data_IF_893803663764
#
_entry.id   IF_893803663764
#
_cell.length_a   1.000
_cell.length_b   1.000
_cell.length_c   1.000
_cell.angle_alpha   90.00
_cell.angle_beta   90.00
_cell.angle_gamma   90.00
#
_symmetry.space_group_name_H-M   'P 1'
#
loop_
_entity.id
_entity.type
_entity.pdbx_description
1 polymer ?
#
# COMPACT_ATOMS: atom_id res chain seq x y z
N UNK A 1 -7.29 12.95 0.65
CA UNK A 1 -5.47 13.03 0.95
C UNK A 1 -4.53 12.74 -0.52
N UNK A 2 -3.58 12.06 0.02
CA UNK A 2 -1.84 12.10 -1.45
C UNK A 2 -2.88 11.87 -2.56
N UNK A 3 -3.74 10.25 -2.73
CA UNK A 3 -4.10 10.23 -4.40
C UNK A 3 -4.92 11.24 -4.77
N UNK A 4 -5.84 12.30 -3.75
CA UNK A 4 -6.47 13.18 -4.59
C UNK A 4 -5.79 14.54 -5.12
N UNK A 5 -4.86 14.58 -4.06
CA UNK A 5 -4.01 15.71 -4.71
C UNK A 5 -3.13 15.84 -6.15
N UNK A 6 -3.13 14.66 -6.50
CA UNK A 6 -2.33 14.19 -8.04
C UNK A 6 -3.04 14.79 -9.09
N UNK A 7 -4.10 14.08 -9.06
CA UNK A 7 -5.07 14.62 -10.04
C UNK A 7 -5.71 16.11 -10.07
N UNK A 8 -5.93 16.47 -8.66
CA UNK A 8 -5.89 17.54 -8.61
C UNK A 8 -4.83 19.07 -8.78
N UNK A 9 -3.81 18.24 -9.09
CA UNK A 9 -2.52 19.13 -9.90
C UNK A 9 -2.24 19.99 -8.66
N UNK A 10 -2.52 19.08 -7.36
CA UNK A 10 -1.58 20.23 -6.01
C UNK A 10 -0.15 19.56 -6.22
N UNK A 11 0.31 18.51 -6.46
CA UNK A 11 1.27 17.59 -6.32
C UNK A 11 2.06 17.21 -7.98
N UNK A 12 2.93 16.88 -8.50
CA UNK A 12 3.25 16.18 -9.53
C UNK A 12 3.23 14.27 -8.90
N UNK A 13 3.69 14.29 -8.11
CA UNK A 13 3.76 13.12 -7.37
C UNK A 13 3.27 13.29 -5.76
N UNK A 14 2.89 12.19 -5.21
CA UNK A 14 2.77 11.72 -3.66
C UNK A 14 3.21 10.30 -3.32
N UNK A 15 3.64 10.25 -2.18
CA UNK A 15 3.70 9.30 -1.35
C UNK A 15 2.90 8.85 -0.31
N UNK A 16 2.28 7.57 -0.17
CA UNK A 16 1.42 7.30 0.91
C UNK A 16 1.83 5.40 1.35
N UNK A 17 0.95 5.50 2.64
CA UNK A 17 1.31 3.59 2.96
C UNK A 17 0.30 2.65 2.56
N UNK A 18 0.57 1.75 2.33
CA UNK A 18 -0.57 1.14 2.43
C UNK A 18 -0.13 -0.37 2.79
N UNK A 19 -1.24 -0.93 4.12
CA UNK A 19 -1.39 -1.97 4.85
C UNK A 19 -2.07 -2.73 4.47
N UNK A 20 -3.52 -2.22 3.36
CA UNK A 20 -4.90 -3.36 2.81
C UNK A 20 -5.47 -2.65 1.51
N UNK A 21 -4.15 -1.84 1.14
CA UNK A 21 -4.70 -1.67 -0.34
C UNK A 21 -4.41 0.06 -0.23
N UNK A 22 -4.17 1.14 1.17
CA UNK A 22 -4.18 1.84 1.16
C UNK A 22 -3.44 3.35 -0.07
N UNK A 23 -2.78 2.94 -0.66
CA UNK A 23 -2.42 3.39 -2.04
C UNK A 23 -3.19 2.99 -3.07
N UNK A 24 -3.50 1.43 -3.19
CA UNK A 24 -4.02 1.14 -4.56
C UNK A 24 -5.29 1.54 -4.80
N UNK A 25 -6.64 1.52 -3.85
CA UNK A 25 -7.19 1.66 -3.81
C UNK A 25 -8.04 2.78 -3.76
N UNK A 26 -7.39 4.13 -3.15
CA UNK A 26 -7.39 5.38 -3.72
C UNK A 26 -7.16 5.96 -4.59
N UNK A 27 -5.93 5.48 -5.07
CA UNK A 27 -5.48 5.75 -6.46
C UNK A 27 -6.39 5.15 -7.50
N UNK A 28 -6.84 4.25 -7.45
CA UNK A 28 -8.04 3.25 -8.22
C UNK A 28 -9.28 4.32 -8.65
N UNK A 29 -9.53 5.13 -7.20
CA UNK A 29 -11.26 5.93 -7.17
C UNK A 29 -10.67 7.34 -7.62
N UNK A 30 -9.43 7.39 -7.34
CA UNK A 30 -9.09 9.51 -8.01
C UNK A 30 -8.45 8.98 -9.62
N UNK A 31 -8.44 7.32 -10.45
CA UNK A 31 -7.96 7.32 -11.64
C UNK A 31 -6.33 7.52 -11.83
N UNK A 32 -5.57 7.82 -10.92
CA UNK A 32 -4.26 7.80 -10.45
C UNK A 32 -3.74 6.38 -10.83
N UNK A 33 -2.31 6.54 -10.64
CA UNK A 33 -1.07 5.58 -10.80
C UNK A 33 -1.01 4.97 -9.12
N UNK A 34 -0.96 4.03 -8.75
CA UNK A 34 -0.15 3.75 -7.13
C UNK A 34 0.48 2.49 -7.15
N UNK A 35 0.95 2.53 -6.21
CA UNK A 35 2.66 1.32 -6.40
C UNK A 35 2.48 1.05 -5.21
N UNK A 36 1.99 -0.40 -4.58
CA UNK A 36 2.34 -0.87 -3.32
C UNK A 36 3.63 -2.02 -3.47
N UNK A 37 4.80 -1.10 -3.47
CA UNK A 37 6.07 -2.32 -4.10
C UNK A 37 5.88 -3.40 -2.92
N UNK A 38 7.21 -4.27 -2.84
CA UNK A 38 7.23 -5.38 -2.42
C UNK A 38 7.75 -5.09 -1.20
N UNK A 39 7.14 -5.34 -0.38
CA UNK A 39 7.43 -5.18 1.67
C UNK A 39 8.97 -5.22 2.21
N UNK A 40 9.38 -4.46 2.33
CA UNK A 40 11.22 -3.75 2.28
C UNK A 40 11.90 -3.26 1.42
N UNK A 41 11.06 -2.95 0.11
CA UNK A 41 11.71 -2.21 -0.84
C UNK A 41 12.07 -0.74 -0.44
N UNK A 42 11.42 0.00 0.31
CA UNK A 42 11.23 1.17 0.78
C UNK A 42 10.90 1.22 2.51
N UNK A 43 12.00 2.41 3.13
CA UNK A 43 12.13 2.41 4.19
C UNK A 43 10.73 2.82 5.01
N UNK A 44 10.74 2.27 5.95
CA UNK A 44 9.77 2.82 7.01
C UNK A 44 9.90 3.60 8.12
N UNK A 45 11.42 4.18 7.98
CA UNK A 45 11.77 4.85 9.22
C UNK A 45 10.71 6.57 9.16
N UNK A 46 10.40 6.73 9.74
CA UNK A 46 9.48 7.62 10.42
C UNK A 46 8.17 7.41 10.20
N UNK A 47 7.58 6.13 9.51
CA UNK A 47 6.18 5.89 9.49
C UNK A 47 5.70 5.35 10.84
N UNK A 48 4.50 6.20 11.44
CA UNK A 48 3.96 5.50 12.40
C UNK A 48 3.39 3.95 11.83
N UNK A 49 3.58 2.98 12.86
CA UNK A 49 3.60 1.67 12.28
C UNK A 49 1.86 1.39 12.53
N UNK A 50 1.42 0.57 11.79
CA UNK A 50 -0.48 0.55 11.60
C UNK A 50 -0.25 -1.41 12.21
N UNK A 51 0.59 -1.77 11.01
CA UNK A 51 0.27 -3.29 11.13
C UNK A 51 1.90 -3.68 10.23
N UNK A 52 2.83 -3.56 11.16
CA UNK A 52 4.59 -3.65 10.79
C UNK A 52 4.72 -4.68 10.17
N UNK A 53 3.94 -5.43 9.79
CA UNK A 53 3.97 -6.96 9.01
C UNK A 53 3.43 -6.85 7.79
N UNK A 54 2.72 -5.71 7.74
CA UNK A 54 2.08 -5.31 6.23
C UNK A 54 2.45 -3.93 5.34
N UNK A 55 2.32 -2.98 6.88
CA UNK A 55 2.61 -1.64 6.07
C UNK A 55 3.92 -1.38 5.08
N UNK A 56 3.65 -0.85 3.92
CA UNK A 56 4.87 -0.66 2.54
C UNK A 56 4.35 0.94 2.56
N UNK A 57 5.43 1.58 2.41
CA UNK A 57 5.55 3.07 1.90
C UNK A 57 5.72 2.61 0.08
N UNK A 58 4.54 3.33 -0.75
CA UNK A 58 5.07 3.52 -2.04
C UNK A 58 4.57 5.12 -2.29
N UNK A 59 4.80 4.81 -4.35
CA UNK A 59 4.25 6.38 -4.59
C UNK A 59 2.99 6.62 -5.36
N UNK A 60 2.56 7.37 -5.91
CA UNK A 60 1.31 7.63 -6.19
C UNK A 60 1.46 8.85 -7.40
N UNK A 61 1.21 8.75 -8.61
CA UNK A 61 1.31 9.37 -9.73
C UNK A 61 0.34 9.43 -10.51
N UNK A 62 0.43 10.44 -11.87
CA UNK A 62 -0.19 10.08 -13.06
C UNK A 62 -0.13 8.99 -13.82
N UNK A 63 1.02 8.82 -14.02
CA UNK A 63 1.37 7.44 -15.02
C UNK A 63 2.52 6.23 -14.38
N UNK A 64 2.42 5.43 -14.69
CA UNK A 64 3.19 4.33 -14.33
C UNK A 64 4.89 4.42 -14.30
N UNK A 65 5.32 5.46 -15.40
CA UNK A 65 6.53 5.63 -15.72
C UNK A 65 6.76 6.91 -14.26
N UNK A 66 5.86 7.50 -14.14
CA UNK A 66 6.63 9.21 -13.18
C UNK A 66 6.13 8.04 -11.60
N UNK A 67 5.62 6.80 -11.53
CA UNK A 67 5.71 6.40 -10.41
C UNK A 67 7.04 5.33 -10.24
N UNK A 68 7.46 4.80 -11.52
CA UNK A 68 8.71 4.23 -11.32
C UNK A 68 9.93 5.15 -11.19
N UNK A 69 9.94 6.15 -11.30
CA UNK A 69 11.17 6.77 -11.52
C UNK A 69 10.91 7.24 -9.84
N UNK A 70 9.62 7.82 -9.28
CA UNK A 70 10.18 7.94 -8.14
C UNK A 70 10.20 6.87 -7.02
N UNK A 71 9.94 5.41 -7.23
CA UNK A 71 10.36 4.45 -6.74
C UNK A 71 11.74 3.92 -6.88
N UNK A 72 12.11 4.48 -7.88
CA UNK A 72 13.96 4.48 -7.96
C UNK A 72 14.59 5.17 -6.91
N UNK A 73 14.21 6.75 -6.35
CA UNK A 73 14.79 7.53 -6.01
C UNK A 73 14.48 7.31 -4.34
N UNK A 74 13.20 6.38 -4.11
CA UNK A 74 13.50 6.27 -2.86
C UNK A 74 13.32 4.47 -2.29
N UNK A 75 13.69 3.51 -2.93
CA UNK A 75 14.09 2.01 -2.93
C UNK A 75 15.85 2.27 -2.22
N UNK A 76 15.46 1.31 -1.62
CA UNK A 76 16.88 0.66 -0.67
C UNK A 76 16.69 0.66 0.47
N UNK A 77 18.55 0.32 0.93
CA UNK A 77 18.65 -0.10 2.43
C UNK A 77 18.94 0.94 2.50
N UNK A 78 18.23 0.99 4.25
CA UNK A 78 18.18 2.35 5.48
C UNK A 78 18.60 1.53 6.78
N UNK A 79 19.51 2.08 7.02
CA UNK A 79 20.58 1.05 7.93
C UNK A 79 19.21 1.49 9.78
N UNK A 80 18.43 2.64 9.58
CA UNK A 80 17.52 2.81 10.59
C UNK A 80 15.85 2.17 10.28
N UNK A 81 15.92 1.03 9.29
CA UNK A 81 14.87 0.12 9.21
C UNK A 81 15.77 -1.05 9.05
N UNK A 82 15.14 -2.28 10.03
CA UNK A 82 15.76 -3.05 9.75
C UNK A 82 15.27 -4.18 9.43
N UNK A 83 14.16 -3.91 8.52
CA UNK A 83 13.25 -4.45 7.46
C UNK A 83 13.12 -4.56 5.86
N UNK A 84 14.14 -3.13 6.10
CA UNK A 84 14.50 -2.85 4.74
C UNK A 84 15.51 -3.30 3.62
N UNK A 85 15.20 -4.35 2.29
CA UNK A 85 15.98 -4.90 1.64
C UNK A 85 16.90 -3.89 0.74
N UNK A 86 18.76 -5.28 1.19
CA UNK A 86 19.75 -4.75 0.46
C UNK A 86 19.15 -4.87 -1.10
N UNK A 87 18.96 -3.82 -1.69
CA UNK A 87 18.33 -4.29 -3.39
C UNK A 87 19.50 -3.24 -4.19
N UNK A 88 19.34 -3.20 -5.24
CA UNK A 88 20.34 -2.26 -6.05
C UNK A 88 18.89 -0.93 -6.60
N UNK A 89 19.70 0.73 -5.89
CA UNK A 89 18.99 1.37 -6.59
C UNK A 89 18.61 1.43 -8.25
N UNK A 90 17.76 2.16 -8.38
CA UNK A 90 16.96 2.54 -9.79
C UNK A 90 16.54 0.78 -10.88
N UNK A 91 16.69 1.49 -11.58
CA UNK A 91 16.28 0.35 -12.85
C UNK A 91 15.10 0.18 -13.35
N UNK A 92 13.98 0.81 -12.32
CA UNK A 92 12.45 0.39 -12.42
C UNK A 92 12.00 1.50 -13.90
N UNK A 93 11.87 2.50 -13.96
CA UNK A 93 12.03 3.27 -15.32
C UNK A 93 12.72 3.08 -16.57
N UNK A 94 13.66 2.44 -16.43
CA UNK A 94 14.21 1.56 -17.46
C UNK A 94 14.08 0.36 -17.84
N UNK A 95 13.55 -0.44 -17.21
CA UNK A 95 12.68 -1.58 -17.28
C UNK A 95 11.41 -1.74 -17.60
N UNK A 96 11.00 -0.64 -18.28
CA UNK A 96 9.70 0.01 -18.62
C UNK A 96 9.67 -0.21 -20.59
N UNK A 97 10.23 -1.20 -20.88
CA UNK A 97 10.32 -1.69 -21.95
C UNK A 97 9.29 -1.05 -23.30
N UNK A 98 8.06 -1.82 -22.53
CA UNK A 98 6.75 -1.89 -23.18
C UNK A 98 6.27 -2.74 -24.17
N UNK A 99 7.40 -3.98 -23.90
CA UNK A 99 7.34 -5.29 -24.41
C UNK A 99 6.57 -6.24 -23.39
N UNK A 100 5.66 -6.71 -23.44
CA UNK A 100 4.83 -7.95 -23.00
C UNK A 100 4.73 -8.93 -23.37
N UNK A 101 5.59 -9.27 -24.37
CA UNK A 101 5.10 -10.38 -25.42
C UNK A 101 5.45 -11.89 -24.07
N UNK A 102 4.49 -12.62 -24.17
CA UNK A 102 4.69 -14.52 -23.46
C UNK A 102 4.40 -13.38 -21.83
N UNK A 103 4.41 -12.43 -21.06
CA UNK A 103 4.07 -12.60 -19.96
C UNK A 103 2.61 -12.90 -19.56
N UNK A 104 2.75 -13.77 -18.67
CA UNK A 104 1.58 -14.36 -18.32
C UNK A 104 0.51 -13.29 -17.20
N UNK A 105 -0.85 -13.34 -17.42
CA UNK A 105 -1.83 -12.64 -16.62
C UNK A 105 -2.90 -13.32 -16.09
N UNK A 106 -2.61 -13.41 -15.09
CA UNK A 106 -4.07 -14.00 -14.14
C UNK A 106 -4.89 -13.09 -13.95
N UNK A 107 -6.34 -13.57 -14.25
CA UNK A 107 -8.05 -13.20 -13.83
C UNK A 107 -8.19 -13.94 -13.12
N UNK A 108 -8.49 -13.84 -11.97
CA UNK A 108 -9.02 -14.47 -10.38
C UNK A 108 -10.82 -14.59 -11.15
N UNK A 109 -10.88 -15.90 -11.27
CA UNK A 109 -12.47 -15.87 -11.32
C UNK A 109 -13.60 -15.32 -9.90
N UNK A 110 -12.81 -15.40 -8.97
CA UNK A 110 -13.27 -15.49 -7.05
C UNK A 110 -13.60 -13.47 -7.35
N UNK A 111 -12.48 -12.86 -8.14
CA UNK A 111 -12.91 -11.65 -8.32
C UNK A 111 -14.49 -10.97 -8.78
N UNK A 112 -15.38 -11.68 -9.91
CA UNK A 112 -16.06 -11.43 -10.75
C UNK A 112 -17.03 -11.75 -10.67
N UNK A 113 -17.14 -11.63 -8.82
CA UNK A 113 -18.64 -12.14 -8.55
C UNK A 113 -19.46 -11.28 -8.53
N UNK A 114 -20.69 -11.70 -7.06
CA UNK A 114 -21.89 -10.77 -6.89
C UNK A 114 -21.34 -9.65 -6.18
N UNK A 115 -21.93 -8.35 -6.61
CA UNK A 115 -21.91 -7.44 -6.00
C UNK A 115 -20.31 -6.54 -6.61
N UNK A 116 -19.68 -6.96 -8.04
CA UNK A 116 -19.11 -6.14 -8.44
C UNK A 116 -19.30 -5.32 -9.46
N UNK A 117 -19.66 -4.33 -9.47
CA UNK A 117 -20.27 -3.30 -10.38
C UNK A 117 -19.67 -3.49 -11.96
N UNK A 118 -20.78 -3.33 -12.83
CA UNK A 118 -20.66 -3.99 -14.05
C UNK A 118 -19.84 -3.48 -14.76
N UNK A 119 -19.56 -1.62 -14.71
CA UNK A 119 -18.80 -1.47 -15.31
C UNK A 119 -17.31 -0.94 -14.80
N UNK A 120 -16.91 -1.78 -13.32
CA UNK A 120 -15.55 -2.31 -12.99
C UNK A 120 -15.29 -3.65 -13.59
N UNK A 121 -16.24 -4.32 -14.02
CA UNK A 121 -16.04 -5.87 -14.21
C UNK A 121 -15.26 -5.22 -15.77
N UNK A 122 -16.13 -4.55 -16.56
CA UNK A 122 -16.00 -4.68 -17.76
C UNK A 122 -14.26 -3.67 -18.39
N UNK A 123 -14.27 -2.73 -17.22
CA UNK A 123 -13.02 -1.76 -17.58
C UNK A 123 -11.50 -2.78 -17.01
N UNK A 124 -12.23 -3.63 -16.27
CA UNK A 124 -10.67 -5.11 -15.76
C UNK A 124 -10.97 -6.29 -17.09
N UNK A 125 -11.77 -6.60 -17.84
CA UNK A 125 -11.66 -7.16 -18.90
C UNK A 125 -10.91 -6.47 -20.54
N UNK A 126 -11.26 -5.58 -20.48
CA UNK A 126 -11.10 -4.35 -21.27
C UNK A 126 -9.75 -4.61 -21.32
N UNK A 127 -9.45 -4.21 -20.07
CA UNK A 127 -7.60 -3.84 -19.80
C UNK A 127 -6.47 -5.44 -20.28
N UNK A 128 -7.23 -6.43 -19.72
CA UNK A 128 -6.84 -7.62 -19.69
C UNK A 128 -6.50 -8.08 -21.68
N UNK A 129 -7.87 -7.72 -22.37
CA UNK A 129 -7.75 -7.67 -23.61
C UNK A 129 -6.57 -7.14 -24.24
N UNK A 130 -6.55 -6.05 -24.21
CA UNK A 130 -5.18 -4.77 -24.77
C UNK A 130 -4.43 -5.70 -24.35
N UNK A 131 -3.84 -6.36 -23.13
CA UNK A 131 -2.71 -6.93 -22.68
C UNK A 131 -2.59 -8.24 -23.50
N UNK A 132 -3.71 -9.25 -24.04
CA UNK A 132 -3.70 -10.01 -24.52
C UNK A 132 -3.32 -9.22 -25.84
N UNK A 133 -4.11 -8.75 -26.96
CA UNK A 133 -3.57 -8.16 -28.11
C UNK A 133 -2.35 -7.68 -28.64
N UNK A 134 -1.50 -7.52 -27.15
CA UNK A 134 -0.18 -7.13 -27.52
C UNK A 134 0.68 -8.44 -27.11
N UNK A 135 0.45 -9.15 -26.89
CA UNK A 135 1.20 -10.61 -27.14
C UNK A 135 1.43 -11.42 -25.63
N UNK A 136 0.68 -10.57 -24.07
CA UNK A 136 0.37 -11.07 -23.13
C UNK A 136 -0.16 -12.89 -23.47
N UNK A 137 0.10 -13.70 -22.57
CA UNK A 137 -1.16 -14.71 -22.63
C UNK A 137 -1.87 -14.78 -20.97
N UNK A 138 -3.62 -14.78 -21.42
CA UNK A 138 -4.72 -14.22 -20.22
C UNK A 138 -5.23 -15.67 -19.68
N UNK A 139 -4.94 -15.41 -18.88
CA UNK A 139 -5.35 -17.02 -18.02
C UNK A 139 -6.49 -16.72 -16.93
N UNK A 140 -7.71 -17.42 -17.32
CA UNK A 140 -8.28 -17.27 -15.73
C UNK A 140 -8.43 -18.56 -14.93
N UNK A 141 -8.20 -18.32 -13.28
CA UNK A 141 -8.04 -19.39 -12.39
C UNK A 141 -8.41 -19.06 -11.41
N UNK A 142 -8.91 -19.94 -10.55
CA UNK A 142 -9.68 -20.08 -9.19
C UNK A 142 -8.53 -19.83 -8.02
N UNK A 143 -9.01 -18.72 -7.04
CA UNK A 143 -8.13 -18.96 -6.04
C UNK A 143 -9.16 -19.24 -5.26
N UNK A 144 -9.09 -20.33 -3.97
CA UNK A 144 -10.09 -20.97 -3.16
C UNK A 144 -9.83 -20.16 -2.18
N UNK A 145 -9.19 -19.36 -1.40
CA UNK A 145 -8.96 -19.11 -0.02
C UNK A 145 -9.42 -17.17 -0.11
N UNK A 146 -9.83 -17.04 -1.53
CA UNK A 146 -10.54 -15.34 -1.28
C UNK A 146 -11.41 -14.89 -0.67
N UNK A 147 -12.00 -15.32 -0.19
CA UNK A 147 -13.29 -15.65 1.32
C UNK A 147 -12.74 -15.05 2.46
N UNK A 148 -11.33 -15.56 2.47
CA UNK A 148 -10.69 -15.29 3.53
C UNK A 148 -9.70 -13.88 3.89
N UNK A 149 -9.57 -13.98 2.64
CA UNK A 149 -8.45 -12.69 2.41
C UNK A 149 -9.00 -11.36 3.59
N UNK A 150 -9.90 -10.66 3.36
CA UNK A 150 -10.65 -9.71 3.93
C UNK A 150 -10.67 -9.97 5.70
N UNK A 151 -11.07 -11.30 5.83
CA UNK A 151 -11.47 -11.11 7.06
C UNK A 151 -9.57 -11.56 8.09
N UNK A 152 -8.89 -12.65 7.71
CA UNK A 152 -7.32 -12.66 7.85
C UNK A 152 -6.77 -11.17 8.09
N UNK A 153 -7.00 -10.22 6.97
CA UNK A 153 -6.33 -9.06 6.87
C UNK A 153 -6.87 -8.35 8.16
N UNK A 154 -8.07 -8.35 8.65
CA UNK A 154 -8.58 -7.23 9.57
C UNK A 154 -7.88 -8.25 11.26
N UNK A 155 -8.04 -9.71 11.21
CA UNK A 155 -7.60 -9.96 12.24
C UNK A 155 -6.06 -9.45 12.48
N UNK A 156 -5.46 -9.39 12.00
CA UNK A 156 -3.82 -9.52 11.84
C UNK A 156 -3.57 -7.92 12.08
N UNK A 157 -4.20 -7.14 11.28
CA UNK A 157 -3.91 -5.64 11.47
C UNK A 157 -4.42 -4.99 12.54
N UNK A 158 -5.68 -5.29 13.19
CA UNK A 158 -6.28 -4.95 14.32
C UNK A 158 -5.13 -5.51 15.13
N UNK A 159 -4.46 -6.90 15.59
CA UNK A 159 -3.75 -7.58 16.83
C UNK A 159 -2.78 -6.66 16.14
N UNK A 160 -2.21 -6.25 15.52
CA UNK A 160 -0.46 -5.44 14.97
C UNK A 160 -0.87 -4.18 15.58
N UNK A 161 -2.15 -3.55 15.48
CA UNK A 161 -2.22 -1.89 15.61
C UNK A 161 -2.48 -1.98 16.96
N UNK A 162 -3.16 -2.62 17.60
CA UNK A 162 -2.88 -2.66 19.26
C UNK A 162 -1.64 -2.59 19.80
N UNK A 163 -0.68 -3.80 19.38
CA UNK A 163 0.53 -3.74 19.74
C UNK A 163 1.59 -2.89 19.59
N UNK A 164 1.37 -1.91 18.13
CA UNK A 164 2.33 -1.38 17.88
C UNK A 164 2.09 0.14 18.46
N UNK A 165 0.26 0.92 18.53
CA UNK A 165 0.21 1.94 19.04
C UNK A 165 0.00 1.81 20.48
N UNK A 166 -0.22 0.79 21.12
CA UNK A 166 -0.10 1.02 22.79
C UNK A 166 1.26 1.60 23.53
N UNK A 167 2.56 2.22 22.74
CA UNK A 167 3.59 3.07 22.86
C UNK A 167 3.15 4.69 23.02
N UNK A 168 1.65 4.85 22.69
CA UNK A 168 1.53 6.18 22.15
C UNK A 168 0.58 6.31 23.54
N UNK A 169 1.14 6.06 25.09
CA UNK A 169 0.55 6.25 26.19
C UNK A 169 1.12 7.02 27.26
N UNK A 170 1.69 8.31 26.67
CA UNK A 170 2.05 9.84 27.26
C UNK A 170 3.25 9.41 28.17
N UNK A 171 4.17 8.23 28.27
CA UNK A 171 5.23 7.58 29.00
C UNK A 171 6.67 8.33 27.86
N UNK A 172 6.64 7.75 26.60
CA UNK A 172 7.23 7.80 25.83
C UNK A 172 7.26 8.27 24.86
N UNK A 173 5.92 8.57 24.24
CA UNK A 173 5.36 8.80 23.25
C UNK A 173 4.17 9.35 23.18
N UNK A 174 3.53 9.99 23.00
CA UNK A 174 2.09 10.96 22.77
C UNK A 174 1.64 11.90 23.96
N UNK A 175 0.40 12.17 23.64
CA UNK A 175 0.17 13.44 24.95
C UNK A 175 0.57 12.93 25.93
N UNK A 176 0.59 13.69 27.01
CA UNK A 176 0.63 13.59 28.46
C UNK A 176 0.06 13.69 29.32
N UNK A 177 -0.69 13.91 30.38
CA UNK A 177 -1.65 14.54 31.39
C UNK A 177 -0.49 15.54 32.08
N UNK A 178 -0.48 17.18 32.19
CA UNK A 178 0.64 17.48 32.67
C UNK A 178 0.04 17.47 34.75
N UNK A 179 -0.79 16.99 35.10
CA UNK A 179 -1.06 16.55 36.62
C UNK A 179 -1.39 15.37 36.29
N UNK A 180 -0.48 14.53 37.77
CA UNK A 180 -0.67 12.87 37.84
C UNK A 180 -0.15 12.67 38.94
N UNK A 181 -0.75 12.38 40.30
CA UNK A 181 0.37 11.55 41.42
C UNK A 181 0.83 10.75 41.25
N UNK A 182 0.86 9.68 40.28
CA UNK A 182 1.60 8.23 40.72
C UNK A 182 1.46 8.12 38.54
N UNK A 183 1.93 6.23 38.51
CA UNK A 183 1.98 5.83 37.27
C UNK A 183 0.26 5.35 36.86
N UNK A 184 -0.40 4.71 37.91
CA UNK A 184 -1.43 4.89 37.71
C UNK A 184 -2.20 6.36 37.04
N UNK A 185 -2.12 6.93 37.90
CA UNK A 185 -2.73 8.47 37.60
C UNK A 185 -2.21 9.25 36.50
N UNK A 186 -1.09 8.91 36.18
CA UNK A 186 -0.97 9.60 34.45
C UNK A 186 -1.66 8.92 33.22
N UNK A 187 -1.52 7.10 33.83
CA UNK A 187 -2.35 6.41 32.63
C UNK A 187 -4.03 6.68 32.76
N UNK A 188 -4.64 6.77 33.44
CA UNK A 188 -6.09 7.29 33.88
C UNK A 188 -6.23 8.58 32.84
N UNK A 189 -5.34 9.62 33.67
CA UNK A 189 -5.62 10.97 33.11
C UNK A 189 -5.31 11.45 31.72
N UNK A 190 -4.25 10.20 31.33
CA UNK A 190 -4.29 10.89 29.46
C UNK A 190 -4.55 9.93 28.57
N UNK A 191 -5.44 9.06 29.32
CA UNK A 191 -6.59 8.83 28.54
C UNK A 191 -8.08 9.01 28.60
N UNK A 192 -8.60 9.89 29.57
CA UNK A 192 -9.21 10.69 29.93
C UNK A 192 -9.55 11.86 29.52
N UNK A 193 -8.82 13.04 29.09
CA UNK A 193 -8.62 13.99 28.74
C UNK A 193 -8.09 14.09 27.22
#
# INVERSE_FOLDING_TARGET
>A
GAAAAVPARECWFALGSDTGGSIRQPAAFCGVTGIKPTYGTVSRYGLIAYASSLDQIGPIARTAADCAAVLDAIQGKDRRDATSLDIPAGGLLSGLTGDIRGMKIGLPADCFGDGLEPQVAAAVRNAAAVLEARGAKVETFSFPLMNYMVPTYYIIACAEASSNLSRYDGVKYGWRAPEYEDLTGLYCRTRTE
#
